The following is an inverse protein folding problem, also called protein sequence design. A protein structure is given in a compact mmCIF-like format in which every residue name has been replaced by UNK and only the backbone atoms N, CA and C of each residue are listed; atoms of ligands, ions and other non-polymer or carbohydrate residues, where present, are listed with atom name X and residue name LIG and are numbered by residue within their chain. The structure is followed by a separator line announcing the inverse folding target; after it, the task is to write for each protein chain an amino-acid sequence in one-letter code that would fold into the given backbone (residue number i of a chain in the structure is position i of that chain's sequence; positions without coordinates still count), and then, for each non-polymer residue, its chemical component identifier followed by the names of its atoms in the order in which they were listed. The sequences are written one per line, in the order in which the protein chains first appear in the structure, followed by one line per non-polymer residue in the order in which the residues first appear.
data_IF_274315474829
#
_entry.id   IF_274315474829
#
_cell.length_a   1.000
_cell.length_b   1.000
_cell.length_c   1.000
_cell.angle_alpha   90.00
_cell.angle_beta   90.00
_cell.angle_gamma   90.00
#
_symmetry.space_group_name_H-M   'P 1'
#
loop_
_entity.id
_entity.type
_entity.pdbx_description
1 polymer ?
#
# COMPACT_ATOMS: atom_id res chain seq x y z
N UNK A 1 -23.59 -3.24 -9.68
CA UNK A 1 -22.43 -4.14 -8.96
C UNK A 1 -21.48 -3.30 -8.12
N UNK A 2 -20.82 -3.26 -6.95
CA UNK A 2 -20.66 -2.67 -5.76
C UNK A 2 -19.12 -2.94 -5.90
N UNK A 3 -18.22 -2.11 -5.59
CA UNK A 3 -16.58 -2.31 -5.63
C UNK A 3 -16.07 -3.21 -4.17
N UNK A 4 -16.94 -2.90 -3.27
CA UNK A 4 -16.66 -3.71 -2.31
C UNK A 4 -16.97 -5.26 -2.57
N UNK A 5 -18.01 -5.84 -3.26
CA UNK A 5 -17.66 -7.09 -4.00
C UNK A 5 -16.47 -7.69 -4.96
N UNK A 6 -16.00 -6.92 -5.50
CA UNK A 6 -14.75 -6.92 -6.39
C UNK A 6 -13.54 -7.15 -5.45
N UNK A 7 -13.25 -6.19 -4.53
CA UNK A 7 -12.51 -6.36 -3.48
C UNK A 7 -12.72 -7.99 -2.68
N UNK A 8 -13.57 -7.84 -2.62
CA UNK A 8 -13.85 -9.30 -1.73
C UNK A 8 -13.21 -10.66 -2.56
N UNK A 9 -14.03 -10.62 -3.73
CA UNK A 9 -13.24 -11.27 -4.62
C UNK A 9 -11.43 -11.19 -4.70
N UNK A 10 -11.16 -10.27 -5.31
CA UNK A 10 -9.83 -10.39 -4.68
C UNK A 10 -8.84 -10.77 -3.60
N UNK A 11 -9.28 -10.74 -2.66
CA UNK A 11 -8.75 -10.83 -1.31
C UNK A 11 -9.00 -12.57 -1.14
N UNK A 12 -10.63 -12.70 -1.56
CA UNK A 12 -10.69 -14.14 -1.26
C UNK A 12 -9.42 -15.60 -2.20
N UNK A 13 -9.68 -14.97 -3.41
CA UNK A 13 -8.73 -15.30 -4.62
C UNK A 13 -7.27 -15.50 -4.21
N UNK A 14 -6.78 -14.57 -3.57
CA UNK A 14 -5.24 -14.28 -2.65
C UNK A 14 -5.24 -15.14 -1.58
N UNK A 15 -6.21 -15.34 -0.62
CA UNK A 15 -5.93 -15.74 0.71
C UNK A 15 -6.94 -16.97 1.11
N UNK A 16 -7.79 -17.34 0.47
CA UNK A 16 -8.96 -18.33 0.96
C UNK A 16 -8.95 -19.69 0.02
N UNK A 17 -9.96 -20.37 0.42
CA UNK A 17 -10.23 -21.92 0.00
C UNK A 17 -10.75 -22.23 -1.17
N UNK A 18 -11.14 -22.97 -2.31
CA UNK A 18 -11.82 -22.81 -3.51
C UNK A 18 -13.21 -22.26 -3.36
N UNK A 19 -13.96 -23.05 -2.51
CA UNK A 19 -15.01 -22.89 -2.28
C UNK A 19 -16.13 -21.78 -1.79
N UNK A 20 -15.74 -20.69 -1.33
CA UNK A 20 -16.15 -19.78 -1.60
C UNK A 20 -15.57 -18.38 -2.65
N UNK A 21 -14.60 -19.23 -3.14
CA UNK A 21 -14.67 -18.24 -4.43
C UNK A 21 -15.56 -17.98 -5.83
N UNK A 22 -16.20 -19.63 -6.00
CA UNK A 22 -17.32 -19.86 -6.75
C UNK A 22 -18.05 -18.65 -7.15
N UNK A 23 -18.86 -18.51 -5.28
CA UNK A 23 -20.48 -18.00 -5.00
C UNK A 23 -19.89 -16.33 -5.47
N UNK A 24 -18.63 -15.98 -5.36
CA UNK A 24 -17.99 -14.46 -5.07
C UNK A 24 -17.82 -14.26 -7.15
N UNK A 25 -17.13 -15.10 -7.60
CA UNK A 25 -17.30 -15.15 -8.66
C UNK A 25 -18.43 -14.94 -9.85
N UNK A 26 -19.55 -15.39 -9.48
CA UNK A 26 -20.59 -14.84 -9.80
C UNK A 26 -21.65 -14.28 -10.19
N UNK A 27 -21.26 -13.46 -8.54
CA UNK A 27 -21.44 -12.00 -7.85
C UNK A 27 -20.54 -10.81 -8.00
N UNK A 28 -19.37 -10.84 -8.63
CA UNK A 28 -17.96 -10.05 -8.77
C UNK A 28 -18.27 -9.35 -10.20
N UNK A 29 -18.28 -8.44 -10.34
CA UNK A 29 -17.67 -7.79 -11.64
C UNK A 29 -16.79 -7.68 -12.10
N UNK A 30 -16.58 -8.55 -13.50
CA UNK A 30 -14.91 -8.65 -14.27
C UNK A 30 -14.74 -7.26 -14.44
N UNK A 31 -14.79 -6.18 -14.23
CA UNK A 31 -13.78 -4.96 -14.24
C UNK A 31 -14.67 -3.82 -13.90
N UNK A 32 -13.91 -3.46 -12.64
CA UNK A 32 -14.60 -2.47 -11.80
C UNK A 32 -14.63 -0.77 -13.34
N UNK A 33 -15.58 -0.03 -12.92
CA UNK A 33 -15.99 1.45 -13.48
C UNK A 33 -14.63 2.41 -13.40
N UNK A 34 -14.18 3.16 -13.93
CA UNK A 34 -13.28 4.18 -14.52
C UNK A 34 -13.34 4.77 -13.05
N UNK A 35 -14.55 5.18 -12.61
CA UNK A 35 -14.74 5.53 -10.96
C UNK A 35 -14.17 5.38 -10.05
N UNK A 36 -14.87 3.82 -9.65
CA UNK A 36 -14.21 2.76 -8.84
C UNK A 36 -12.90 2.93 -8.82
N UNK A 37 -12.47 2.43 -9.90
CA UNK A 37 -10.52 2.58 -10.13
C UNK A 37 -9.97 3.54 -9.77
N UNK A 38 -10.57 4.65 -10.06
CA UNK A 38 -10.07 5.62 -9.52
C UNK A 38 -9.85 6.50 -8.07
N UNK A 39 -10.88 5.89 -7.66
CA UNK A 39 -11.07 5.80 -5.80
C UNK A 39 -10.63 4.97 -5.52
N UNK A 40 -10.21 3.70 -5.68
CA UNK A 40 -9.18 2.76 -5.05
C UNK A 40 -7.88 3.66 -5.69
N UNK A 41 -7.35 3.82 -6.80
CA UNK A 41 -5.98 4.19 -6.87
C UNK A 41 -5.81 6.21 -5.69
N UNK A 42 -6.74 6.88 -5.67
CA UNK A 42 -6.62 7.40 -4.60
C UNK A 42 -6.31 6.67 -3.10
N UNK A 43 -7.29 5.73 -2.71
CA UNK A 43 -7.50 5.41 -1.89
C UNK A 43 -5.90 4.32 -1.52
N UNK A 44 -5.59 4.27 -2.43
CA UNK A 44 -4.04 3.33 -2.13
C UNK A 44 -3.21 4.57 -1.86
N UNK A 45 -2.64 6.11 -2.52
CA UNK A 45 -2.11 6.69 -2.59
C UNK A 45 -1.95 7.41 -0.96
N UNK A 46 -3.50 7.72 -0.62
CA UNK A 46 -3.80 7.84 0.91
C UNK A 46 -2.79 7.27 1.62
N UNK A 47 -3.06 6.22 1.58
CA UNK A 47 -2.82 4.84 2.69
C UNK A 47 -1.25 5.07 2.60
N UNK A 48 -0.29 4.78 1.09
CA UNK A 48 0.61 5.34 1.60
C UNK A 48 1.48 6.01 1.94
N UNK A 49 0.74 7.48 1.82
CA UNK A 49 1.10 8.92 2.53
C UNK A 49 0.82 8.82 3.69
N UNK A 50 0.46 8.23 4.35
CA UNK A 50 -0.42 8.14 6.08
C UNK A 50 0.90 7.24 6.46
N UNK A 51 1.36 6.02 5.64
CA UNK A 51 2.31 5.41 6.36
C UNK A 51 3.42 5.83 6.17
N UNK A 52 4.18 6.71 5.08
CA UNK A 52 4.97 7.22 4.96
C UNK A 52 5.36 8.16 6.25
N UNK A 53 4.30 9.14 6.40
CA UNK A 53 4.21 10.20 7.62
C UNK A 53 4.61 9.52 9.23
N UNK A 54 3.92 8.47 8.84
CA UNK A 54 4.08 8.05 10.61
C UNK A 54 5.72 7.23 10.62
N UNK A 55 6.09 6.60 9.51
CA UNK A 55 7.72 6.08 9.35
C UNK A 55 8.09 7.51 9.80
N UNK A 56 8.21 8.66 8.91
CA UNK A 56 9.05 9.76 8.99
C UNK A 56 8.81 10.04 10.40
N UNK A 57 7.71 10.60 11.30
CA UNK A 57 7.39 10.63 12.38
C UNK A 57 8.71 9.95 13.43
N UNK A 58 7.86 8.72 13.09
CA UNK A 58 8.75 7.46 14.13
C UNK A 58 10.26 7.69 14.26
N UNK A 59 10.61 7.86 12.85
CA UNK A 59 12.26 8.13 12.74
C UNK A 59 12.66 9.61 13.17
N UNK A 60 12.03 10.52 13.52
CA UNK A 60 12.49 11.80 14.01
C UNK A 60 12.39 11.79 15.40
N UNK A 61 11.62 10.83 15.93
CA UNK A 61 11.39 10.90 17.56
C UNK A 61 12.47 9.50 17.53
N UNK A 62 12.78 8.88 17.18
CA UNK A 62 13.89 7.59 17.63
C UNK A 62 15.27 8.39 17.30
N UNK A 63 16.04 9.13 16.09
CA UNK A 63 16.93 9.72 16.25
C UNK A 63 17.12 11.01 17.76
N UNK A 64 17.94 10.43 18.04
CA UNK A 64 18.99 11.09 19.34
C UNK A 64 19.20 12.39 18.62
N UNK A 65 19.32 13.67 19.54
CA UNK A 65 19.45 14.90 19.03
C UNK A 65 20.85 14.68 18.75
N UNK A 66 21.79 14.73 17.44
CA UNK A 66 22.93 14.80 16.83
C UNK A 66 23.03 15.86 16.98
N UNK A 67 23.84 16.27 18.50
CA UNK A 67 24.40 17.59 18.65
C UNK A 67 26.15 17.38 18.23
N UNK A 68 25.93 17.17 17.65
CA UNK A 68 27.36 17.22 16.66
C UNK A 68 27.45 16.78 15.24
N UNK A 69 28.44 17.47 14.48
CA UNK A 69 28.65 17.07 13.06
C UNK A 69 28.46 15.46 12.15
N UNK A 70 27.56 15.31 11.66
CA UNK A 70 27.59 13.76 11.30
C UNK A 70 28.58 13.74 10.38
N UNK A 71 29.45 12.49 9.88
CA UNK A 71 30.20 11.86 9.34
C UNK A 71 29.22 11.96 7.88
N UNK A 72 29.59 12.90 7.09
CA UNK A 72 28.62 12.69 6.11
C UNK A 72 28.96 11.47 4.62
N UNK A 73 29.13 10.14 5.27
CA UNK A 73 29.08 8.95 4.38
C UNK A 73 28.21 8.60 3.33
N UNK A 74 27.25 9.44 3.40
CA UNK A 74 26.17 9.33 2.39
C UNK A 74 27.00 9.08 0.63
N UNK A 75 27.98 9.61 0.41
CA UNK A 75 28.39 9.93 -0.45
C UNK A 75 28.89 8.24 -1.11
N UNK A 76 29.07 7.45 -0.40
CA UNK A 76 29.66 5.86 -0.79
C UNK A 76 28.59 4.98 -1.27
N UNK A 77 27.56 5.02 -0.68
CA UNK A 77 26.42 3.65 -0.90
C UNK A 77 26.01 4.17 -2.47
N UNK A 78 25.78 5.01 -3.24
CA UNK A 78 25.83 5.30 -4.78
C UNK A 78 26.88 5.04 -5.75
N UNK A 79 28.39 4.81 -5.24
CA UNK A 79 29.10 4.16 -5.75
C UNK A 79 29.15 2.73 -6.28
N UNK A 80 28.78 2.04 -6.43
CA UNK A 80 29.90 0.95 -6.90
C UNK A 80 28.67 0.63 -8.72
N UNK A 81 29.18 0.94 -9.92
CA UNK A 81 29.35 0.00 -11.31
C UNK A 81 27.45 0.03 -11.67
#
# INVERSE_FOLDING_TARGET
MNIYTWCGLQYATTFLKTGQIKAMEELAPQQLSEYEMGLLKRLRVWIYEKRRQTIKERMKTSMPKLSGPSPNNQGELFQKD
#
